data_IF_844267828228
#
_entry.id   IF_844267828228
#
_cell.length_a   1.000
_cell.length_b   1.000
_cell.length_c   1.000
_cell.angle_alpha   90.00
_cell.angle_beta   90.00
_cell.angle_gamma   90.00
#
_symmetry.space_group_name_H-M   'P 1'
#
loop_
_entity.id
_entity.type
_entity.pdbx_description
1 polymer ?
#
# COMPACT_ATOMS: atom_id res chain seq x y z
N UNK A 1 2.52 59.32 62.43
CA UNK A 1 2.35 58.56 61.74
C UNK A 1 2.79 57.29 62.18
N UNK A 2 2.50 55.96 62.46
CA UNK A 2 2.48 54.74 62.72
C UNK A 2 2.98 53.56 62.08
N UNK A 3 4.34 52.97 61.97
CA UNK A 3 4.75 51.45 61.52
C UNK A 3 5.10 51.35 60.77
N UNK A 4 6.48 50.52 60.46
CA UNK A 4 7.46 49.80 61.15
C UNK A 4 8.09 48.80 60.15
N UNK A 5 9.19 48.81 60.17
CA UNK A 5 10.13 47.71 59.80
C UNK A 5 9.28 46.27 59.60
N UNK A 6 9.31 45.59 58.34
CA UNK A 6 8.99 44.29 57.97
C UNK A 6 10.03 43.52 57.83
N UNK A 7 10.47 42.76 58.96
CA UNK A 7 11.55 41.67 58.97
C UNK A 7 12.00 40.77 57.42
N UNK A 8 13.26 40.86 57.04
CA UNK A 8 13.37 39.17 56.18
C UNK A 8 12.78 38.14 57.18
N UNK A 9 12.50 37.42 56.37
CA UNK A 9 12.48 36.00 56.34
C UNK A 9 12.55 34.81 55.45
N UNK A 10 14.24 34.63 55.21
CA UNK A 10 14.45 33.44 54.39
C UNK A 10 13.11 32.30 54.57
N UNK A 11 13.16 31.50 53.71
CA UNK A 11 12.23 30.54 53.64
C UNK A 11 12.49 29.79 52.47
N UNK A 12 13.64 28.56 52.60
CA UNK A 12 14.52 27.45 52.16
C UNK A 12 13.25 26.37 51.77
N UNK A 13 12.93 26.64 50.43
CA UNK A 13 11.53 25.99 49.85
C UNK A 13 12.77 25.13 48.52
N UNK A 14 12.88 24.23 49.28
CA UNK A 14 13.72 23.15 48.40
C UNK A 14 12.55 22.13 48.22
N UNK A 15 12.05 22.24 46.59
CA UNK A 15 10.84 21.53 46.24
C UNK A 15 12.09 20.65 44.98
N UNK A 16 11.93 18.96 45.48
CA UNK A 16 12.66 18.17 44.77
C UNK A 16 12.17 18.06 43.65
N UNK A 17 12.85 18.64 42.58
CA UNK A 17 12.01 18.08 41.00
C UNK A 17 12.46 16.87 40.61
N UNK A 18 11.24 15.70 41.30
CA UNK A 18 11.35 14.19 40.97
C UNK A 18 11.54 14.14 38.99
N UNK A 19 12.27 13.92 39.05
CA UNK A 19 12.55 13.94 37.35
C UNK A 19 11.46 12.66 37.01
N UNK A 20 10.09 12.43 36.61
CA UNK A 20 9.76 11.84 35.55
C UNK A 20 10.32 11.10 34.56
N UNK A 21 11.34 10.34 34.81
CA UNK A 21 11.70 9.37 33.42
C UNK A 21 10.93 8.65 33.49
N UNK A 22 9.62 8.84 32.59
CA UNK A 22 8.87 8.03 32.29
C UNK A 22 9.90 7.61 31.19
N UNK A 23 10.25 5.89 30.81
CA UNK A 23 10.34 5.42 30.19
C UNK A 23 9.58 5.22 29.34
N UNK A 24 9.62 5.84 28.46
CA UNK A 24 8.57 5.63 27.17
C UNK A 24 9.44 4.79 26.17
N UNK A 25 8.76 3.62 25.92
CA UNK A 25 9.57 2.86 24.89
C UNK A 25 9.60 3.37 23.44
N UNK A 26 10.65 3.49 23.43
CA UNK A 26 11.20 4.44 22.06
C UNK A 26 10.06 3.84 20.93
N UNK A 27 9.31 4.26 20.17
CA UNK A 27 8.47 4.15 19.11
C UNK A 27 9.69 4.17 18.18
N UNK A 28 9.88 2.97 17.77
CA UNK A 28 10.63 2.63 16.02
C UNK A 28 9.69 3.34 15.06
N UNK A 29 10.31 4.07 14.39
CA UNK A 29 10.12 4.74 13.08
C UNK A 29 10.26 4.03 12.16
N UNK A 30 9.60 4.00 11.24
CA UNK A 30 9.07 3.57 9.80
C UNK A 30 10.15 3.00 9.85
N UNK A 31 11.63 3.35 9.28
CA UNK A 31 12.50 2.78 8.61
C UNK A 31 13.03 2.05 9.36
N UNK A 32 13.08 1.88 10.57
CA UNK A 32 13.27 1.29 11.05
C UNK A 32 12.60 -0.24 11.78
N UNK A 33 11.57 -0.52 11.04
CA UNK A 33 10.56 -1.38 11.35
C UNK A 33 10.75 -2.48 10.32
N UNK A 34 10.93 -1.12 8.84
CA UNK A 34 10.55 -1.77 7.38
C UNK A 34 12.53 -2.60 7.39
N UNK A 35 13.16 -1.86 7.79
CA UNK A 35 14.70 -2.60 7.85
C UNK A 35 15.10 -3.66 8.74
N UNK A 36 14.19 -3.76 9.74
CA UNK A 36 14.14 -4.90 10.78
C UNK A 36 13.40 -6.32 10.19
N UNK A 37 11.97 -5.78 9.32
CA UNK A 37 11.48 -7.15 9.00
C UNK A 37 12.58 -7.38 7.62
N UNK A 38 12.66 -6.78 6.64
CA UNK A 38 13.49 -6.83 5.65
C UNK A 38 15.03 -7.61 5.97
N UNK A 39 15.77 -7.52 7.32
CA UNK A 39 16.71 -8.23 7.39
C UNK A 39 16.41 -9.47 8.11
N UNK A 40 15.03 -9.56 8.78
CA UNK A 40 14.76 -11.04 9.43
C UNK A 40 14.25 -11.48 8.15
N UNK A 41 13.51 -11.09 7.11
CA UNK A 41 13.32 -11.94 6.03
C UNK A 41 14.55 -12.35 5.12
N UNK A 42 15.58 -11.68 4.49
CA UNK A 42 16.69 -12.02 4.38
C UNK A 42 17.54 -12.87 5.24
N UNK A 43 18.05 -12.72 5.96
CA UNK A 43 18.88 -13.41 7.11
C UNK A 43 17.98 -14.88 6.93
N UNK A 44 17.38 -15.16 7.12
CA UNK A 44 16.35 -16.86 7.17
C UNK A 44 16.63 -17.36 5.98
N UNK A 45 17.22 -16.80 4.77
CA UNK A 45 17.22 -17.42 3.41
C UNK A 45 18.91 -17.07 2.92
N UNK A 46 19.42 -16.62 4.26
CA UNK A 46 21.25 -16.59 3.25
C UNK A 46 21.60 -17.55 3.65
N UNK A 47 22.83 -18.20 2.92
CA UNK A 47 23.94 -19.53 3.39
C UNK A 47 25.02 -19.02 4.31
N UNK A 48 24.96 -17.71 4.80
CA UNK A 48 25.52 -17.52 5.81
C UNK A 48 24.97 -15.97 6.49
N UNK A 49 23.96 -16.45 7.23
CA UNK A 49 23.45 -15.03 8.33
C UNK A 49 24.40 -13.89 8.78
N UNK A 50 25.60 -14.72 9.41
CA UNK A 50 26.75 -14.09 10.19
C UNK A 50 27.43 -12.94 9.44
N UNK A 51 27.38 -13.71 7.97
CA UNK A 51 27.83 -12.70 7.05
C UNK A 51 27.13 -11.21 6.70
N UNK A 52 25.78 -11.01 6.82
CA UNK A 52 25.28 -10.09 6.23
C UNK A 52 25.84 -8.76 7.22
N UNK A 53 25.60 -7.54 6.12
CA UNK A 53 26.39 -6.48 6.08
C UNK A 53 24.84 -5.39 5.74
N UNK A 54 24.07 -4.67 6.48
CA UNK A 54 23.37 -3.75 5.89
C UNK A 54 24.12 -2.81 4.84
N UNK A 55 23.70 -2.08 4.13
CA UNK A 55 23.88 -1.10 3.10
C UNK A 55 23.08 0.32 2.74
N UNK A 56 21.89 -0.48 2.39
CA UNK A 56 20.40 1.09 2.27
C UNK A 56 19.30 0.09 2.20
N UNK A 57 18.68 1.45 2.77
CA UNK A 57 17.50 1.51 2.75
C UNK A 57 16.54 2.52 2.26
N UNK A 58 15.63 2.92 1.26
CA UNK A 58 15.55 3.56 0.49
C UNK A 58 13.78 4.02 0.41
N UNK A 59 12.92 4.85 0.88
CA UNK A 59 11.43 4.40 0.33
C UNK A 59 11.46 5.37 -0.84
N UNK A 60 10.98 4.73 -2.13
CA UNK A 60 11.19 5.32 -3.65
C UNK A 60 9.54 4.99 -3.68
N UNK A 61 8.87 5.27 -3.34
CA UNK A 61 7.39 4.86 -3.53
C UNK A 61 6.11 4.69 -2.31
N UNK A 62 4.91 5.35 -2.61
CA UNK A 62 3.95 5.23 -2.07
C UNK A 62 2.39 5.33 -2.81
N UNK A 63 1.45 3.86 -2.50
CA UNK A 63 0.76 4.01 -2.90
C UNK A 63 -0.27 4.51 -1.78
N UNK A 64 -1.41 5.18 -2.41
CA UNK A 64 -2.45 5.17 -1.61
C UNK A 64 -3.58 4.63 -1.84
N UNK A 65 -4.89 4.50 -0.66
CA UNK A 65 -5.98 3.62 -1.50
C UNK A 65 -6.78 4.54 -2.59
N UNK A 66 -6.70 6.22 -3.18
CA UNK A 66 -6.82 6.71 -3.68
C UNK A 66 -6.65 6.36 -5.07
N UNK A 67 -5.09 6.02 -5.19
CA UNK A 67 -4.48 5.77 -6.70
C UNK A 67 -4.94 3.97 -6.69
N UNK A 68 -5.21 3.50 -5.99
CA UNK A 68 -5.64 1.78 -6.03
C UNK A 68 -7.17 2.15 -6.67
N UNK A 69 -8.02 3.08 -5.97
CA UNK A 69 -9.38 3.41 -6.60
C UNK A 69 -9.07 3.91 -8.32
N UNK A 70 -8.33 4.87 -8.83
CA UNK A 70 -8.29 5.38 -9.80
C UNK A 70 -7.69 4.12 -10.24
N UNK A 71 -6.73 3.04 -10.36
CA UNK A 71 -6.49 1.87 -11.04
C UNK A 71 -7.74 1.44 -11.72
N UNK A 72 -8.21 0.62 -10.80
CA UNK A 72 -9.46 0.12 -10.59
C UNK A 72 -10.64 0.78 -11.85
N UNK A 73 -10.94 2.01 -11.77
CA UNK A 73 -12.14 3.08 -12.51
C UNK A 73 -11.12 3.07 -13.84
N UNK A 74 -10.19 3.12 -13.99
CA UNK A 74 -9.60 2.86 -15.43
C UNK A 74 -9.59 1.66 -16.23
N UNK A 75 -9.43 0.67 -15.05
CA UNK A 75 -9.28 -0.48 -15.77
C UNK A 75 -10.85 -1.11 -16.15
N UNK A 76 -11.54 -0.47 -15.01
CA UNK A 76 -13.25 -1.47 -15.55
C UNK A 76 -13.69 -0.09 -16.84
N UNK A 77 -13.57 1.00 -16.90
CA UNK A 77 -13.62 2.07 -17.78
C UNK A 77 -13.06 1.92 -18.88
N UNK A 78 -12.17 1.32 -19.09
CA UNK A 78 -11.48 1.20 -20.63
C UNK A 78 -12.19 0.00 -21.06
N UNK A 79 -11.96 -1.06 -20.30
CA UNK A 79 -13.62 -2.54 -20.74
C UNK A 79 -14.42 -2.08 -21.27
N UNK A 80 -15.23 -1.32 -20.56
CA UNK A 80 -16.51 -0.83 -20.94
C UNK A 80 -16.57 -0.13 -22.16
N UNK A 81 -15.76 0.94 -22.24
CA UNK A 81 -15.56 1.03 -23.44
C UNK A 81 -15.51 0.20 -25.14
N UNK A 82 -13.88 -0.48 -24.56
CA UNK A 82 -13.98 -1.57 -25.50
C UNK A 82 -15.20 -2.41 -25.59
N UNK A 83 -16.36 -2.72 -24.77
CA UNK A 83 -17.41 -3.95 -24.71
C UNK A 83 -18.49 -3.25 -25.48
N UNK A 84 -18.88 -1.95 -25.31
CA UNK A 84 -19.57 -0.90 -25.96
C UNK A 84 -19.18 -0.65 -27.71
N UNK A 85 -18.07 -0.62 -27.85
CA UNK A 85 -17.62 -0.42 -29.33
C UNK A 85 -17.40 -1.90 -29.84
N UNK A 86 -17.59 -2.77 -29.11
CA UNK A 86 -17.82 -4.41 -30.33
C UNK A 86 -19.11 -4.87 -30.27
N UNK A 87 -20.31 -3.93 -28.58
CA UNK A 87 -21.70 -4.28 -29.17
C UNK A 87 -22.01 -3.33 -30.49
N UNK A 88 -21.79 -2.60 -30.66
CA UNK A 88 -22.63 -1.36 -31.57
C UNK A 88 -22.22 -2.17 -32.99
N UNK A 89 -20.62 -2.89 -33.01
CA UNK A 89 -20.30 -3.58 -34.15
C UNK A 89 -20.89 -4.71 -34.68
N UNK A 90 -21.40 -5.22 -33.12
CA UNK A 90 -22.53 -6.90 -33.70
C UNK A 90 -23.93 -6.48 -33.72
N UNK A 91 -24.25 -5.33 -32.97
CA UNK A 91 -25.69 -4.72 -34.16
C UNK A 91 -25.53 -4.28 -35.27
N UNK A 92 -24.44 -3.78 -35.92
CA UNK A 92 -24.77 -3.52 -37.08
C UNK A 92 -24.71 -4.68 -38.41
N UNK A 93 -23.96 -5.41 -37.81
CA UNK A 93 -24.10 -7.06 -38.49
C UNK A 93 -25.69 -7.55 -38.80
N UNK A 94 -26.49 -7.31 -37.34
CA UNK A 94 -27.67 -7.96 -37.93
C UNK A 94 -28.24 -7.02 -38.82
N UNK A 95 -27.84 -6.00 -39.35
CA UNK A 95 -28.72 -5.62 -40.86
C UNK A 95 -27.74 -5.72 -42.04
N UNK A 96 -26.05 -5.25 -41.65
CA UNK A 96 -25.10 -5.34 -42.61
C UNK A 96 -24.46 -6.71 -43.33
N UNK A 97 -24.76 -7.75 -42.24
CA UNK A 97 -23.76 -9.36 -42.39
C UNK A 97 -24.44 -10.12 -41.93
N UNK A 98 -26.15 -10.36 -41.77
CA UNK A 98 -26.57 -11.18 -40.84
C UNK A 98 -26.00 -12.88 -40.24
N UNK A 99 -25.11 -12.89 -41.61
CA UNK A 99 -23.99 -14.19 -41.28
C UNK A 99 -23.26 -14.08 -40.12
N UNK A 100 -22.87 -13.05 -39.63
CA UNK A 100 -21.63 -12.40 -38.79
C UNK A 100 -22.64 -12.07 -37.40
N UNK A 101 -23.87 -12.08 -37.38
CA UNK A 101 -24.61 -11.82 -36.14
C UNK A 101 -24.61 -12.65 -35.12
N UNK A 102 -24.34 -12.88 -34.17
CA UNK A 102 -24.88 -13.55 -33.18
C UNK A 102 -25.72 -13.31 -31.98
N UNK A 103 -26.94 -13.54 -31.81
CA UNK A 103 -27.66 -12.66 -30.52
C UNK A 103 -27.05 -13.42 -29.23
N UNK A 104 -26.53 -14.66 -29.21
CA UNK A 104 -26.14 -14.86 -27.93
C UNK A 104 -24.72 -13.75 -27.35
N UNK A 105 -24.21 -13.47 -28.22
CA UNK A 105 -22.84 -12.69 -28.66
C UNK A 105 -23.10 -11.42 -27.47
N UNK A 106 -24.18 -10.60 -28.28
CA UNK A 106 -24.78 -9.83 -27.81
C UNK A 106 -25.36 -9.89 -26.80
N UNK A 107 -26.24 -10.37 -26.32
CA UNK A 107 -26.14 -10.92 -25.01
C UNK A 107 -25.37 -11.04 -23.97
N UNK A 108 -24.74 -11.73 -24.08
CA UNK A 108 -23.26 -11.77 -22.95
C UNK A 108 -22.84 -10.67 -22.86
N UNK A 109 -22.34 -9.63 -24.15
CA UNK A 109 -21.91 -8.55 -24.20
C UNK A 109 -22.64 -7.44 -23.30
N UNK A 110 -23.88 -7.59 -23.67
CA UNK A 110 -24.96 -6.46 -22.75
C UNK A 110 -24.84 -6.30 -21.15
N UNK A 111 -24.94 -8.29 -20.94
CA UNK A 111 -24.28 -8.27 -19.53
C UNK A 111 -23.18 -8.00 -18.93
N UNK A 112 -22.16 -7.88 -19.57
CA UNK A 112 -20.68 -7.64 -19.13
C UNK A 112 -20.40 -6.69 -18.88
N UNK A 113 -20.97 -5.48 -20.07
CA UNK A 113 -21.46 -4.29 -20.26
C UNK A 113 -21.96 -3.93 -18.48
N UNK A 114 -23.32 -4.57 -18.29
CA UNK A 114 -24.30 -3.73 -16.96
C UNK A 114 -23.56 -4.23 -15.79
N UNK A 115 -22.81 -5.35 -16.26
CA UNK A 115 -21.92 -6.21 -14.87
C UNK A 115 -20.86 -4.57 -15.02
N UNK A 116 -19.76 -4.23 -15.72
CA UNK A 116 -18.81 -3.30 -15.30
C UNK A 116 -19.34 -2.37 -14.67
N UNK A 117 -20.56 -1.43 -15.30
CA UNK A 117 -21.50 -0.08 -14.77
C UNK A 117 -21.66 -0.38 -13.29
N UNK A 118 -22.66 -1.84 -13.51
CA UNK A 118 -22.19 -1.93 -11.54
C UNK A 118 -21.27 -1.88 -11.08
N UNK A 119 -20.16 -2.51 -11.09
CA UNK A 119 -18.65 -2.28 -10.72
C UNK A 119 -18.13 -0.68 -10.28
N UNK A 120 -18.26 0.09 -11.69
CA UNK A 120 -17.78 1.46 -11.29
C UNK A 120 -18.89 2.36 -10.30
N UNK A 121 -20.16 2.05 -10.50
CA UNK A 121 -20.97 2.54 -9.58
C UNK A 121 -20.50 2.53 -8.03
N UNK A 122 -20.69 0.88 -7.80
CA UNK A 122 -20.12 0.63 -6.53
C UNK A 122 -18.98 1.26 -5.83
N UNK A 123 -17.83 1.19 -6.80
CA UNK A 123 -16.28 1.78 -6.70
C UNK A 123 -16.74 2.64 -6.29
N UNK A 124 -16.93 4.17 -7.09
CA UNK A 124 -17.48 5.72 -6.77
C UNK A 124 -17.92 5.34 -5.26
N UNK A 125 -19.50 5.02 -5.00
CA UNK A 125 -20.14 4.82 -4.05
C UNK A 125 -19.07 4.40 -2.60
N UNK A 126 -18.26 3.58 -2.66
CA UNK A 126 -17.55 3.46 -1.85
C UNK A 126 -16.28 4.37 -1.72
N UNK A 127 -15.89 5.11 -2.42
CA UNK A 127 -14.81 6.23 -2.83
C UNK A 127 -15.31 7.39 -1.81
N UNK A 128 -16.99 7.33 -1.89
CA UNK A 128 -17.67 8.80 -1.35
C UNK A 128 -17.55 8.52 0.18
N UNK A 129 -17.80 7.23 0.38
CA UNK A 129 -17.90 6.36 2.14
C UNK A 129 -16.55 6.18 2.51
N UNK A 130 -15.21 6.30 2.26
CA UNK A 130 -14.16 6.61 2.47
C UNK A 130 -13.44 7.97 2.63
N UNK A 131 -14.05 8.76 1.91
CA UNK A 131 -13.32 10.09 2.29
C UNK A 131 -12.09 10.59 2.25
N UNK A 132 -11.54 10.87 3.38
CA UNK A 132 -10.32 11.52 3.60
C UNK A 132 -8.98 9.99 3.87
N UNK A 133 -10.23 8.48 4.19
CA UNK A 133 -9.36 7.80 4.55
C UNK A 133 -8.57 7.23 3.22
N UNK A 134 -9.06 7.74 1.60
CA UNK A 134 -8.69 7.49 0.64
C UNK A 134 -7.39 8.16 0.36
N UNK A 135 -7.07 8.91 1.09
CA UNK A 135 -5.57 9.53 1.42
C UNK A 135 -4.56 9.10 1.86
N UNK A 136 -4.95 7.77 2.85
CA UNK A 136 -3.97 6.97 3.59
C UNK A 136 -3.49 5.85 2.49
N UNK A 137 -1.62 5.73 3.33
CA UNK A 137 -0.87 4.78 2.27
C UNK A 137 -1.57 3.45 2.51
N UNK A 138 -1.91 2.97 1.03
CA UNK A 138 -2.15 1.67 1.31
C UNK A 138 -0.60 0.78 1.06
N UNK A 139 0.42 0.96 0.52
CA UNK A 139 1.39 0.19 0.39
C UNK A 139 2.54 1.36 0.04
N UNK A 140 3.86 0.76 0.33
CA UNK A 140 5.22 1.66 0.86
C UNK A 140 6.24 0.63 -0.38
N UNK A 141 6.77 1.19 -1.39
CA UNK A 141 8.04 0.47 -2.00
C UNK A 141 9.03 1.04 -1.35
N UNK A 142 10.28 -0.05 -1.06
CA UNK A 142 11.46 0.49 -0.86
C UNK A 142 12.57 -0.33 -1.59
N UNK A 143 13.66 0.31 -2.23
CA UNK A 143 15.67 -0.13 -2.60
C UNK A 143 15.48 -0.63 -1.39
N UNK A 144 15.91 -2.34 -1.13
CA UNK A 144 16.87 -2.32 -0.14
C UNK A 144 18.27 -2.97 -0.65
N UNK A 145 19.17 -2.90 -0.17
CA UNK A 145 20.66 -3.38 -0.59
C UNK A 145 21.21 -4.35 0.79
N UNK A 146 21.71 -5.15 0.69
CA UNK A 146 22.58 -5.74 1.93
C UNK A 146 23.93 -6.53 1.23
N UNK A 147 24.74 -6.72 1.64
CA UNK A 147 26.24 -7.56 1.72
C UNK A 147 26.04 -9.12 2.30
N UNK A 148 26.29 -9.96 1.78
CA UNK A 148 26.68 -11.16 2.52
C UNK A 148 27.40 -12.16 1.69
N UNK A 149 28.00 -13.64 2.22
CA UNK A 149 28.75 -14.41 1.45
C UNK A 149 27.41 -14.99 0.63
N UNK A 150 27.68 -15.78 -0.29
CA UNK A 150 27.14 -16.38 -1.09
C UNK A 150 27.59 -18.57 -0.79
N UNK A 151 27.02 -18.95 -1.19
CA UNK A 151 27.18 -20.38 -1.19
C UNK A 151 28.74 -20.70 -1.40
N UNK A 152 29.76 -19.93 -1.91
CA UNK A 152 31.20 -20.20 -2.18
C UNK A 152 31.82 -19.69 -1.23
N UNK A 153 31.06 -18.95 -0.44
CA UNK A 153 31.78 -17.68 0.51
C UNK A 153 32.61 -16.80 0.24
N UNK A 154 31.78 -15.84 -1.22
CA UNK A 154 32.32 -14.82 -1.77
C UNK A 154 31.36 -13.95 -1.41
N UNK A 155 31.43 -12.42 -1.11
CA UNK A 155 30.99 -11.48 -0.43
C UNK A 155 30.13 -10.69 -1.93
N UNK A 156 28.86 -10.72 -1.46
CA UNK A 156 28.37 -10.30 -2.51
C UNK A 156 27.18 -8.93 -2.32
N UNK A 157 27.57 -8.23 -3.11
CA UNK A 157 26.15 -7.23 -2.99
C UNK A 157 24.51 -7.61 -3.24
N UNK A 158 24.03 -7.56 -2.50
CA UNK A 158 22.72 -7.83 -3.17
C UNK A 158 21.26 -6.40 -2.81
N UNK A 159 21.03 -6.33 -4.09
CA UNK A 159 19.30 -5.12 -3.81
C UNK A 159 17.69 -5.85 -4.29
N UNK A 160 17.11 -5.57 -3.51
CA UNK A 160 15.84 -5.87 -3.84
C UNK A 160 14.72 -4.72 -3.63
N UNK A 161 13.78 -4.89 -4.11
CA UNK A 161 12.02 -3.96 -3.96
C UNK A 161 11.59 -4.81 -3.04
N UNK A 162 11.43 -4.05 -1.93
CA UNK A 162 10.36 -4.52 -0.87
C UNK A 162 9.36 -3.68 -0.63
N UNK A 163 8.22 -4.34 -0.69
CA UNK A 163 6.51 -3.47 -0.77
C UNK A 163 6.34 -4.00 0.27
N UNK A 164 5.72 -3.14 1.28
CA UNK A 164 4.99 -3.43 2.76
C UNK A 164 3.75 -3.04 2.49
N UNK A 165 3.21 -3.66 3.77
CA UNK A 165 1.45 -2.95 4.12
C UNK A 165 1.75 -1.69 5.07
N UNK A 166 1.20 -1.20 5.07
CA UNK A 166 0.82 0.01 5.61
C UNK A 166 1.26 -0.19 7.03
N UNK A 167 1.12 1.25 7.63
CA UNK A 167 1.78 1.46 9.23
C UNK A 167 0.29 0.66 10.13
N UNK A 168 0.42 -0.22 11.14
CA UNK A 168 1.91 -0.06 12.13
C UNK A 168 2.71 -0.74 11.59
N UNK A 169 2.65 -2.08 11.31
CA UNK A 169 3.79 -3.10 10.99
C UNK A 169 4.68 -3.43 10.03
N UNK A 170 3.85 -2.86 8.66
CA UNK A 170 4.85 -2.64 7.34
C UNK A 170 5.07 -4.08 7.92
N UNK A 171 4.50 -5.12 7.55
CA UNK A 171 4.49 -5.81 6.76
C UNK A 171 4.87 -6.34 5.77
N UNK A 172 6.42 -7.48 5.24
CA UNK A 172 6.66 -7.74 3.48
C UNK A 172 5.32 -8.46 3.03
N UNK A 173 4.64 -7.74 2.09
CA UNK A 173 4.01 -8.58 0.94
C UNK A 173 4.63 -8.94 -0.58
N UNK A 174 6.09 -7.96 -0.73
CA UNK A 174 6.49 -8.43 -1.50
C UNK A 174 8.02 -8.44 -1.30
N UNK A 175 8.77 -9.12 -1.73
CA UNK A 175 10.16 -8.93 -1.53
C UNK A 175 11.19 -9.82 -2.76
N UNK A 176 11.58 -8.93 -3.86
CA UNK A 176 12.02 -9.45 -5.38
C UNK A 176 13.02 -8.22 -5.25
N UNK A 177 14.03 -9.44 -6.38
CA UNK A 177 15.08 -8.48 -7.01
C UNK A 177 14.62 -8.79 -8.78
N UNK A 178 13.22 -8.87 -9.22
CA UNK A 178 13.03 -9.20 -10.59
C UNK A 178 11.73 -8.10 -10.59
N UNK A 179 12.53 -7.36 -11.96
CA UNK A 179 11.63 -6.43 -12.16
C UNK A 179 9.97 -6.56 -12.33
N UNK A 180 9.45 -7.70 -13.26
CA UNK A 180 8.56 -8.07 -13.49
C UNK A 180 7.50 -8.78 -12.25
N UNK A 181 8.30 -9.18 -11.62
CA UNK A 181 7.40 -9.69 -9.76
C UNK A 181 6.67 -8.21 -9.14
N UNK A 182 7.35 -7.43 -9.33
CA UNK A 182 6.83 -5.95 -8.52
C UNK A 182 5.47 -5.97 -8.68
N UNK A 183 4.91 -6.14 -7.55
CA UNK A 183 2.88 -5.99 -7.59
C UNK A 183 2.56 -4.58 -7.80
N UNK A 184 1.81 -4.41 -9.11
CA UNK A 184 0.90 -3.06 -9.81
C UNK A 184 0.36 -2.89 -8.42
N UNK A 185 -0.39 -1.51 -7.74
CA UNK A 185 -0.64 -1.02 -6.90
C UNK A 185 -1.32 -1.96 -5.59
N UNK A 186 -0.38 -2.35 -4.68
CA UNK A 186 -0.59 -3.61 -3.91
C UNK A 186 -2.15 -3.20 -2.37
N UNK A 187 -2.66 -3.77 -1.81
CA UNK A 187 -3.45 -3.45 -0.84
C UNK A 187 -4.80 -2.85 -1.57
N UNK A 188 -5.46 -3.59 -2.48
CA UNK A 188 -6.39 -2.75 -2.78
C UNK A 188 -7.50 -2.04 -1.48
N UNK A 189 -8.37 -1.25 -2.05
CA UNK A 189 -9.83 -0.34 -0.78
C UNK A 189 -10.41 -1.31 -0.08
N UNK A 190 -10.96 -1.15 0.97
CA UNK A 190 -11.88 -1.53 1.94
C UNK A 190 -13.14 -1.66 1.26
N UNK A 191 -13.70 -3.17 0.75
CA UNK A 191 -15.08 -3.05 0.38
C UNK A 191 -14.63 -3.41 -1.38
N UNK A 192 -13.56 -3.84 -1.99
CA UNK A 192 -13.27 -4.29 -3.12
C UNK A 192 -13.37 -5.29 -3.06
N UNK A 193 -13.36 -6.51 -2.75
CA UNK A 193 -13.04 -7.79 -2.82
C UNK A 193 -14.57 -8.05 -2.98
N UNK A 194 -15.48 -7.62 -1.63
CA UNK A 194 -16.81 -7.78 -2.02
C UNK A 194 -17.49 -7.12 -2.91
N UNK A 195 -17.21 -6.49 -3.80
CA UNK A 195 -17.59 -5.90 -4.72
C UNK A 195 -17.61 -6.43 -6.21
N UNK A 196 -16.05 -7.07 -5.91
CA UNK A 196 -15.77 -8.42 -7.03
C UNK A 196 -16.66 -9.81 -7.03
N UNK A 197 -16.78 -9.85 -5.58
CA UNK A 197 -17.11 -11.42 -5.25
C UNK A 197 -18.41 -11.54 -5.78
N UNK A 198 -19.28 -9.97 -5.49
CA UNK A 198 -20.89 -10.34 -5.84
C UNK A 198 -21.08 -9.67 -6.91
N UNK A 199 -20.38 -9.57 -7.69
CA UNK A 199 -20.44 -8.97 -8.90
C UNK A 199 -19.88 -10.09 -10.29
N UNK A 200 -19.33 -11.48 -9.51
CA UNK A 200 -18.63 -12.33 -10.43
C UNK A 200 -19.74 -13.24 -10.95
#
# INVERSE_FOLDING_TARGET
MKNKTRKITIGLFVFIAIGLVTCSKKQLTQYEIVKKNAEEYVKEKMNDPSSYEFVKLELVDSVTFNDNMEYHKEYFSRNLEYDRRSLETLERYKIELPSMYNEKEVEDLKAKIEKNERILSKIDSLASLLGERMNEVASNTYIFSFRGNNAFGAKILNEYVVQTNPAPNFEIINMTDDKDRIILNPNDFQGYTEIIEKNL
#
